data_IF_528387197668
#
_entry.id   IF_528387197668
#
_cell.length_a   1.000
_cell.length_b   1.000
_cell.length_c   1.000
_cell.angle_alpha   90.00
_cell.angle_beta   90.00
_cell.angle_gamma   90.00
#
_symmetry.space_group_name_H-M   'P 1'
#
loop_
_entity.id
_entity.type
_entity.pdbx_description
1 polymer ?
#
# COMPACT_ATOMS: atom_id res chain seq x y z
N UNK A 1 -8.76 -25.10 16.32
CA UNK A 1 -7.75 -23.86 17.24
C UNK A 1 -7.54 -22.70 16.58
N UNK A 2 -8.99 -21.58 16.80
CA UNK A 2 -9.20 -20.49 16.59
C UNK A 2 -7.12 -19.44 16.71
N UNK A 3 -6.49 -19.27 15.24
CA UNK A 3 -5.30 -18.55 15.80
C UNK A 3 -5.54 -17.30 16.34
N UNK A 4 -4.89 -17.00 17.58
CA UNK A 4 -4.82 -16.27 18.01
C UNK A 4 -4.67 -14.80 17.12
N UNK A 5 -5.54 -13.80 17.32
CA UNK A 5 -5.55 -12.81 16.41
C UNK A 5 -4.19 -12.10 17.09
N UNK A 6 -3.83 -10.87 15.61
CA UNK A 6 -2.40 -10.56 16.45
C UNK A 6 -2.76 -9.11 15.87
N UNK A 7 -2.95 -8.26 17.14
CA UNK A 7 -3.36 -6.91 17.34
C UNK A 7 -2.35 -5.77 16.69
N UNK A 8 -1.83 -6.02 16.65
CA UNK A 8 -0.46 -4.96 15.76
C UNK A 8 -0.91 -5.46 13.98
N UNK A 9 -1.29 -6.43 13.75
CA UNK A 9 -1.91 -6.58 12.17
C UNK A 9 -2.31 -5.36 11.92
N UNK A 10 -3.90 -5.73 13.20
CA UNK A 10 -4.88 -4.87 12.37
C UNK A 10 -4.76 -3.26 12.52
N UNK A 11 -3.75 -3.09 13.57
CA UNK A 11 -3.65 -1.81 13.70
C UNK A 11 -3.11 -0.80 12.71
N UNK A 12 -1.45 -1.67 11.83
CA UNK A 12 -0.89 -1.63 10.60
C UNK A 12 -1.70 -1.23 9.53
N UNK A 13 -3.04 -2.12 9.94
CA UNK A 13 -4.15 -2.06 8.06
C UNK A 13 -4.64 -0.91 8.36
N UNK A 14 -5.35 -0.63 9.44
CA UNK A 14 -6.14 0.51 10.06
C UNK A 14 -5.48 1.51 9.39
N UNK A 15 -4.11 1.89 10.01
CA UNK A 15 -3.59 3.07 9.86
C UNK A 15 -2.77 3.19 8.49
N UNK A 16 -2.56 2.51 7.33
CA UNK A 16 -2.36 2.32 6.07
C UNK A 16 -3.30 2.43 5.06
N UNK A 17 -4.58 2.12 6.27
CA UNK A 17 -6.24 2.54 5.16
C UNK A 17 -6.08 3.90 5.15
N UNK A 18 -5.98 4.20 6.31
CA UNK A 18 -6.10 5.79 6.94
C UNK A 18 -5.07 7.00 5.98
N UNK A 19 -3.71 6.36 5.71
CA UNK A 19 -2.81 7.10 5.24
C UNK A 19 -3.02 6.93 3.64
N UNK A 20 -3.94 6.06 2.91
CA UNK A 20 -3.99 5.64 1.52
C UNK A 20 -5.41 7.25 1.16
N UNK A 21 -6.25 7.05 2.28
CA UNK A 21 -7.26 8.22 2.21
C UNK A 21 -6.59 9.13 2.52
N UNK A 22 -6.21 9.62 2.94
CA UNK A 22 -4.93 10.75 3.26
C UNK A 22 -4.28 11.50 2.06
N UNK A 23 -2.97 10.42 1.44
CA UNK A 23 -3.37 10.59 0.41
C UNK A 23 -3.69 10.69 -1.03
N UNK A 24 -5.42 10.40 -0.65
CA UNK A 24 -6.20 10.80 -1.93
C UNK A 24 -6.43 11.86 -1.93
N UNK A 25 -7.29 12.34 -0.92
CA UNK A 25 -7.81 13.21 0.04
C UNK A 25 -6.54 14.71 -0.31
N UNK A 26 -5.56 14.48 -0.48
CA UNK A 26 -4.51 15.41 -0.58
C UNK A 26 -4.42 15.96 -1.77
N UNK A 27 -4.58 14.73 -2.58
CA UNK A 27 -3.79 14.26 -3.94
C UNK A 27 -3.98 15.84 -5.11
N UNK A 28 -5.30 16.34 -4.75
CA UNK A 28 -5.35 17.57 -6.06
C UNK A 28 -4.60 19.11 -5.64
N UNK A 29 -4.27 19.30 -3.96
CA UNK A 29 -3.17 19.90 -3.69
C UNK A 29 -1.49 19.54 -4.21
N UNK A 30 -1.24 18.32 -3.96
CA UNK A 30 -0.02 17.85 -4.41
C UNK A 30 0.12 17.67 -5.68
N UNK A 31 -0.46 16.93 -6.59
CA UNK A 31 -0.44 16.73 -8.44
C UNK A 31 -0.42 18.43 -8.49
N UNK A 32 -0.99 19.16 -7.85
CA UNK A 32 -1.12 20.94 -8.88
C UNK A 32 0.20 21.46 -8.50
N UNK A 33 1.31 21.10 -9.32
CA UNK A 33 2.78 22.30 -8.16
C UNK A 33 2.43 23.43 -8.48
N UNK A 34 2.94 23.76 -7.28
CA UNK A 34 2.84 25.43 -6.82
C UNK A 34 4.31 25.67 -6.13
N UNK A 35 4.77 26.80 -6.52
CA UNK A 35 6.18 27.44 -5.48
C UNK A 35 5.36 27.56 -4.31
N UNK A 36 4.88 27.04 -3.27
CA UNK A 36 4.26 27.47 -1.90
C UNK A 36 4.59 26.53 -1.15
N UNK A 37 4.02 27.07 0.34
CA UNK A 37 4.04 26.43 1.63
C UNK A 37 3.08 25.33 1.45
N UNK A 38 2.12 25.65 0.97
CA UNK A 38 0.79 24.87 0.78
C UNK A 38 1.22 23.84 -0.23
N UNK A 39 1.95 23.49 -1.02
CA UNK A 39 2.67 22.24 -1.89
C UNK A 39 3.17 21.37 -0.95
N UNK A 40 4.08 22.55 -0.26
CA UNK A 40 5.61 21.57 0.63
C UNK A 40 4.98 20.78 1.48
N UNK A 41 3.54 21.76 2.24
CA UNK A 41 2.93 20.75 3.16
C UNK A 41 1.96 19.51 2.41
N UNK A 42 1.73 19.85 1.05
CA UNK A 42 0.62 18.40 0.69
C UNK A 42 1.94 17.27 0.59
N UNK A 43 3.40 17.50 0.04
CA UNK A 43 4.24 16.95 -0.36
C UNK A 43 4.75 16.59 0.97
N UNK A 44 5.01 16.52 1.92
CA UNK A 44 4.94 16.18 3.59
C UNK A 44 3.93 15.18 4.05
N UNK A 45 2.79 15.74 3.98
CA UNK A 45 1.68 14.80 4.04
C UNK A 45 1.95 13.37 3.49
N UNK A 46 1.42 13.36 1.92
CA UNK A 46 2.02 12.33 1.60
C UNK A 46 3.33 11.46 1.66
N UNK A 47 4.54 12.17 1.66
CA UNK A 47 5.79 11.71 2.00
C UNK A 47 5.98 10.91 3.34
N UNK A 48 4.87 10.84 4.73
CA UNK A 48 4.01 10.74 5.70
C UNK A 48 3.38 9.51 5.44
N UNK A 49 2.71 9.18 4.57
CA UNK A 49 1.88 8.11 4.34
C UNK A 49 2.18 7.51 3.62
N UNK A 50 3.59 8.15 2.46
CA UNK A 50 4.16 6.97 1.53
C UNK A 50 4.14 5.25 1.95
N UNK A 51 4.15 5.10 3.70
CA UNK A 51 4.46 3.84 4.03
C UNK A 51 3.33 2.64 3.66
N UNK A 52 2.09 3.90 3.48
CA UNK A 52 0.89 3.00 3.82
C UNK A 52 0.52 1.35 2.52
N UNK A 53 1.21 1.48 1.21
CA UNK A 53 1.04 0.36 0.02
C UNK A 53 2.13 -0.72 0.83
N UNK A 54 3.56 -0.38 0.71
CA UNK A 54 4.66 -1.26 1.64
C UNK A 54 3.91 -1.62 2.51
N UNK A 55 3.14 -1.52 3.51
CA UNK A 55 2.44 -2.18 5.16
C UNK A 55 1.83 -2.77 4.18
N UNK A 56 0.58 -2.61 3.67
CA UNK A 56 -0.04 -3.64 3.21
C UNK A 56 0.79 -5.58 2.25
N UNK A 57 1.67 -4.82 1.81
CA UNK A 57 2.64 -5.94 1.32
C UNK A 57 3.60 -7.01 2.01
N UNK A 58 3.88 -5.91 3.14
CA UNK A 58 4.47 -6.59 4.19
C UNK A 58 3.31 -7.52 5.66
N UNK A 59 2.05 -6.91 5.52
CA UNK A 59 1.26 -7.48 6.06
C UNK A 59 0.94 -9.15 5.17
N UNK A 60 0.98 -9.07 4.04
CA UNK A 60 0.46 -9.99 3.29
C UNK A 60 1.64 -10.82 3.42
N UNK A 61 2.99 -10.73 3.55
CA UNK A 61 4.30 -11.63 3.73
C UNK A 61 3.81 -12.54 5.17
N UNK A 62 3.64 -11.81 6.08
CA UNK A 62 3.78 -11.53 7.45
C UNK A 62 2.35 -12.78 7.66
N UNK A 63 1.62 -12.70 7.15
CA UNK A 63 0.23 -13.36 7.17
C UNK A 63 0.08 -14.80 6.21
N UNK A 64 0.78 -14.90 5.05
CA UNK A 64 0.63 -15.69 3.61
C UNK A 64 1.53 -16.58 3.61
N UNK A 65 2.79 -15.71 3.97
CA UNK A 65 4.20 -16.92 3.90
C UNK A 65 4.14 -18.11 4.10
N UNK A 66 3.48 -18.44 5.52
CA UNK A 66 2.91 -19.73 5.62
C UNK A 66 1.94 -20.40 5.40
N UNK A 67 1.92 -20.10 4.41
CA UNK A 67 0.09 -21.18 4.12
C UNK A 67 0.05 -22.45 4.14
N UNK A 68 1.30 -23.08 3.80
CA UNK A 68 1.38 -24.48 3.75
C UNK A 68 1.15 -24.85 5.01
N UNK A 69 1.32 -24.57 6.41
CA UNK A 69 0.83 -24.99 7.46
C UNK A 69 -0.48 -25.14 7.42
N UNK A 70 -1.65 -24.48 6.66
CA UNK A 70 -3.17 -24.31 6.78
C UNK A 70 -3.60 -25.00 5.40
N UNK A 71 -2.96 -25.26 4.62
CA UNK A 71 -4.00 -25.70 3.26
C UNK A 71 -3.01 -25.89 2.02
N UNK A 72 -3.57 -26.98 1.00
CA UNK A 72 -2.51 -26.78 0.01
C UNK A 72 -2.14 -25.17 -1.21
N UNK A 73 -1.82 -25.56 -2.36
CA UNK A 73 -1.66 -24.33 -2.80
C UNK A 73 -2.56 -24.11 -3.82
N UNK A 74 -3.24 -25.15 -4.36
CA UNK A 74 -4.48 -24.59 -4.85
C UNK A 74 -5.85 -24.40 -3.81
N UNK A 75 -5.97 -24.35 -2.69
CA UNK A 75 -6.21 -23.92 -1.77
C UNK A 75 -6.37 -22.04 -1.53
N UNK A 76 -5.20 -22.20 -1.20
CA UNK A 76 -4.39 -20.63 -1.10
C UNK A 76 -4.95 -19.75 -2.40
N UNK A 77 -4.11 -20.55 -3.60
CA UNK A 77 -5.11 -20.05 -4.78
C UNK A 77 -6.63 -19.38 -4.76
N UNK A 78 -7.38 -20.34 -4.80
CA UNK A 78 -8.99 -20.82 -4.90
C UNK A 78 -9.28 -19.57 -4.02
N UNK A 79 -8.58 -19.45 -2.00
CA UNK A 79 -9.08 -18.11 -1.31
C UNK A 79 -8.86 -16.82 -1.62
N UNK A 80 -7.80 -16.75 -2.34
CA UNK A 80 -6.72 -15.47 -2.16
C UNK A 80 -7.72 -14.87 -3.78
N UNK A 81 -7.32 -15.17 -4.76
CA UNK A 81 -8.47 -14.74 -5.84
C UNK A 81 -9.92 -14.26 -5.74
N UNK A 82 -10.83 -15.69 -5.33
CA UNK A 82 -11.89 -15.59 -4.93
C UNK A 82 -12.40 -14.18 -4.19
N UNK A 83 -11.68 -13.96 -3.08
CA UNK A 83 -11.73 -13.19 -1.93
C UNK A 83 -11.38 -11.33 -2.61
N UNK A 84 -10.39 -11.77 -3.14
CA UNK A 84 -10.03 -10.29 -3.67
C UNK A 84 -10.54 -9.68 -5.48
N UNK A 85 -10.27 -10.78 -6.02
CA UNK A 85 -11.00 -10.86 -7.66
C UNK A 85 -11.85 -10.22 -7.50
N UNK A 86 -13.04 -11.35 -7.43
CA UNK A 86 -14.69 -11.09 -7.10
C UNK A 86 -15.06 -9.10 -6.90
N UNK A 87 -14.20 -9.07 -5.61
CA UNK A 87 -14.86 -7.40 -5.21
C UNK A 87 -13.48 -6.14 -6.34
N UNK A 88 -12.58 -6.66 -7.05
CA UNK A 88 -12.24 -6.17 -7.80
C UNK A 88 -12.60 -6.09 -8.96
N UNK A 89 -13.22 -7.02 -9.44
CA UNK A 89 -14.03 -7.05 -10.79
C UNK A 89 -15.28 -6.17 -10.59
N UNK A 90 -15.56 -6.58 -9.43
CA UNK A 90 -17.41 -5.82 -9.15
C UNK A 90 -16.94 -4.44 -9.32
N UNK A 91 -16.20 -3.77 -8.41
CA UNK A 91 -15.96 -2.23 -8.44
C UNK A 91 -15.07 -1.65 -9.51
N UNK A 92 -14.32 -2.58 -10.34
CA UNK A 92 -13.63 -2.60 -11.66
C UNK A 92 -15.06 -1.92 -12.51
N UNK A 93 -16.32 -2.45 -12.63
CA UNK A 93 -17.08 -2.37 -13.54
C UNK A 93 -18.15 -0.87 -12.93
N UNK A 94 -18.69 -1.07 -11.41
CA UNK A 94 -18.88 0.18 -10.68
C UNK A 94 -17.98 1.56 -11.24
N UNK A 95 -16.69 1.20 -11.33
CA UNK A 95 -15.84 2.49 -11.72
C UNK A 95 -15.74 2.57 -13.24
N UNK A 96 -15.99 2.21 -13.94
CA UNK A 96 -16.20 2.34 -15.38
C UNK A 96 -17.92 3.06 -15.85
N UNK A 97 -18.44 1.92 -14.85
CA UNK A 97 -19.53 3.09 -15.05
C UNK A 97 -19.85 4.76 -14.57
N UNK A 98 -19.40 4.78 -12.88
CA UNK A 98 -18.78 6.04 -12.38
C UNK A 98 -17.96 6.79 -13.85
N UNK A 99 -17.35 6.41 -13.95
CA UNK A 99 -16.23 7.35 -15.08
C UNK A 99 -17.00 7.49 -16.41
N UNK A 100 -17.88 6.56 -17.05
CA UNK A 100 -18.87 7.06 -17.95
C UNK A 100 -19.84 8.38 -17.59
N UNK A 101 -20.43 7.98 -16.54
CA UNK A 101 -22.10 9.04 -16.52
C UNK A 101 -21.54 9.76 -15.55
N UNK A 102 -20.96 9.91 -14.94
CA UNK A 102 -20.70 10.97 -13.69
C UNK A 102 -19.36 11.78 -13.98
N UNK A 103 -18.00 11.44 -14.16
CA UNK A 103 -17.33 11.95 -13.85
C UNK A 103 -16.53 12.55 -15.41
N UNK A 104 -17.47 11.51 -16.98
CA UNK A 104 -17.09 11.76 -18.04
C UNK A 104 -15.74 11.48 -18.28
N UNK A 105 -14.76 10.50 -17.63
CA UNK A 105 -13.42 10.70 -17.86
C UNK A 105 -13.00 9.10 -18.97
N UNK A 106 -14.27 8.81 -19.05
CA UNK A 106 -13.98 7.50 -19.91
C UNK A 106 -15.38 7.75 -20.96
N UNK A 107 -14.83 7.75 -22.37
CA UNK A 107 -16.06 7.80 -23.26
C UNK A 107 -16.69 6.09 -23.72
N UNK A 108 -17.88 6.26 -24.16
CA UNK A 108 -18.71 4.96 -24.38
C UNK A 108 -17.96 4.26 -25.04
N UNK A 109 -17.47 4.51 -26.76
CA UNK A 109 -16.73 4.00 -27.30
C UNK A 109 -15.68 3.15 -27.13
N UNK A 110 -15.20 3.85 -25.76
CA UNK A 110 -14.01 2.61 -25.22
C UNK A 110 -14.25 1.88 -24.36
N UNK A 111 -15.24 1.90 -24.24
CA UNK A 111 -15.67 0.07 -23.15
C UNK A 111 -16.89 -0.34 -24.00
N UNK A 112 -17.46 -0.26 -25.90
CA UNK A 112 -18.13 -0.46 -26.48
C UNK A 112 -18.23 -2.29 -26.29
N UNK A 113 -17.58 -3.13 -26.32
CA UNK A 113 -16.93 -4.28 -26.72
C UNK A 113 -16.22 -4.70 -25.58
N UNK A 114 -16.55 -6.26 -25.53
CA UNK A 114 -16.14 -7.16 -24.27
C UNK A 114 -14.31 -7.13 -24.26
N UNK A 115 -13.82 -6.93 -25.09
CA UNK A 115 -12.47 -6.99 -25.59
C UNK A 115 -11.71 -5.68 -25.46
N UNK A 116 -12.52 -4.69 -25.19
CA UNK A 116 -12.07 -3.07 -24.45
C UNK A 116 -12.19 -2.67 -23.28
N UNK A 117 -13.74 -3.11 -22.85
CA UNK A 117 -13.80 -3.45 -21.14
C UNK A 117 -13.10 -4.35 -20.82
N UNK A 118 -12.63 -5.29 -20.85
CA UNK A 118 -11.40 -6.22 -20.49
C UNK A 118 -10.08 -5.15 -20.13
N UNK A 119 -9.65 -4.81 -21.47
CA UNK A 119 -8.52 -3.97 -21.16
C UNK A 119 -8.36 -2.75 -20.57
N UNK A 120 -9.85 -1.78 -20.06
CA UNK A 120 -9.72 -0.56 -19.21
C UNK A 120 -9.99 -1.62 -17.63
N UNK A 121 -10.47 -2.63 -17.48
CA UNK A 121 -10.16 -3.58 -16.41
C UNK A 121 -8.75 -3.82 -15.88
N UNK A 122 -7.73 -4.50 -17.21
CA UNK A 122 -6.58 -5.21 -16.53
C UNK A 122 -5.45 -3.72 -16.56
N UNK A 123 -5.86 -2.82 -17.52
CA UNK A 123 -5.19 -1.74 -17.15
C UNK A 123 -5.43 -0.36 -16.59
N UNK A 124 -6.91 -0.58 -15.59
CA UNK A 124 -6.82 -0.13 -14.38
C UNK A 124 -7.53 1.39 -14.68
N UNK A 125 -7.61 1.80 -16.22
CA UNK A 125 -7.78 3.19 -16.68
C UNK A 125 -9.19 3.78 -16.10
N UNK A 126 -10.03 3.33 -15.40
CA UNK A 126 -11.24 3.44 -14.96
C UNK A 126 -10.35 4.12 -13.62
N UNK A 127 -10.09 3.51 -12.75
CA UNK A 127 -9.64 4.38 -11.32
C UNK A 127 -7.87 3.75 -11.01
N UNK A 128 -6.89 4.67 -11.32
CA UNK A 128 -5.77 4.21 -10.80
C UNK A 128 -5.55 3.48 -9.79
N UNK A 129 -5.96 3.89 -8.93
CA UNK A 129 -5.80 3.23 -7.36
C UNK A 129 -5.90 1.65 -7.47
N UNK A 130 -7.08 0.87 -8.11
CA UNK A 130 -6.86 -0.13 -8.21
C UNK A 130 -5.65 -1.03 -9.11
N UNK A 131 -4.78 0.15 -9.38
CA UNK A 131 -3.03 -0.77 -9.48
C UNK A 131 -2.92 -2.12 -8.30
N UNK A 132 -3.28 -2.13 -6.83
CA UNK A 132 -2.78 -2.02 -6.08
C UNK A 132 -2.94 -3.55 -6.18
N UNK A 133 -4.44 -3.43 -7.12
CA UNK A 133 -5.14 -5.24 -6.83
C UNK A 133 -4.03 -6.34 -7.85
N UNK A 134 -3.78 -5.36 -8.65
CA UNK A 134 -2.75 -6.51 -10.58
C UNK A 134 -1.44 -6.81 -9.50
N UNK A 135 -0.80 -5.70 -9.04
CA UNK A 135 0.35 -5.91 -7.91
C UNK A 135 0.17 -6.89 -7.21
N UNK A 136 -1.12 -6.87 -6.34
CA UNK A 136 -1.61 -8.28 -5.00
C UNK A 136 -1.60 -9.16 -5.77
N UNK A 137 -2.27 -9.64 -6.85
CA UNK A 137 -2.10 -10.80 -7.48
C UNK A 137 -1.16 -11.53 -8.22
N UNK A 138 0.27 -10.95 -8.43
CA UNK A 138 1.01 -10.99 -8.74
C UNK A 138 1.83 -11.51 -7.73
N UNK A 139 1.42 -11.09 -6.48
CA UNK A 139 2.31 -11.20 -5.23
C UNK A 139 1.90 -12.63 -4.79
N UNK A 140 0.34 -12.51 -4.72
CA UNK A 140 -0.56 -13.84 -4.67
C UNK A 140 0.16 -15.35 -5.34
N UNK A 141 0.39 -14.79 -6.71
CA UNK A 141 1.46 -15.88 -7.60
C UNK A 141 2.89 -16.26 -7.22
N UNK A 142 3.82 -15.30 -6.69
CA UNK A 142 5.11 -15.39 -6.16
C UNK A 142 5.15 -15.91 -4.65
N UNK A 143 3.90 -16.44 -3.79
CA UNK A 143 3.36 -16.79 -2.70
C UNK A 143 3.87 -18.24 -2.43
N UNK A 144 3.45 -19.03 -3.56
CA UNK A 144 3.78 -20.33 -3.23
C UNK A 144 5.12 -20.71 -3.62
N UNK A 145 5.91 -20.08 -4.40
CA UNK A 145 7.44 -20.52 -4.97
C UNK A 145 7.92 -19.54 -3.43
N UNK A 146 7.99 -18.69 -2.72
CA UNK A 146 8.89 -18.05 -1.62
C UNK A 146 8.41 -18.64 -0.49
N UNK A 147 7.26 -19.11 -0.01
CA UNK A 147 6.76 -20.13 1.02
C UNK A 147 7.69 -21.35 1.19
N UNK A 148 7.80 -21.92 -0.03
CA UNK A 148 9.18 -23.12 0.13
C UNK A 148 10.35 -22.42 0.88
N UNK A 149 10.73 -20.98 0.80
CA UNK A 149 12.10 -21.00 1.86
C UNK A 149 11.83 -21.45 3.48
N UNK A 150 10.80 -20.72 3.77
CA UNK A 150 10.50 -20.91 5.11
C UNK A 150 10.37 -22.53 5.62
N UNK A 151 9.67 -23.30 4.91
CA UNK A 151 9.03 -24.21 5.13
C UNK A 151 10.49 -25.87 5.48
N UNK A 152 11.50 -25.32 4.46
CA UNK A 152 12.72 -26.20 4.24
C UNK A 152 13.40 -26.12 5.41
N UNK A 153 13.62 -27.06 6.36
CA UNK A 153 14.39 -27.31 7.56
C UNK A 153 16.00 -27.44 7.34
N UNK A 154 16.32 -28.00 6.37
CA UNK A 154 18.00 -28.01 5.90
C UNK A 154 18.85 -27.14 5.14
N UNK A 155 18.07 -26.39 4.73
CA UNK A 155 18.70 -24.95 4.55
C UNK A 155 18.98 -23.97 5.49
N UNK A 156 19.92 -23.57 5.46
CA UNK A 156 19.96 -22.32 6.85
C UNK A 156 19.10 -21.06 6.35
N UNK A 157 17.83 -21.25 7.37
CA UNK A 157 16.66 -20.37 6.59
C UNK A 157 17.03 -19.14 6.49
N UNK A 158 17.85 -18.26 7.96
CA UNK A 158 18.69 -17.15 7.81
C UNK A 158 19.03 -16.64 6.43
N UNK A 159 19.86 -17.70 6.25
CA UNK A 159 21.30 -17.00 5.19
C UNK A 159 20.03 -16.85 3.85
N UNK A 160 19.60 -17.75 3.32
CA UNK A 160 18.98 -17.86 2.16
C UNK A 160 17.76 -16.80 2.56
N UNK A 161 17.14 -16.70 3.27
CA UNK A 161 16.33 -15.24 3.14
C UNK A 161 16.79 -14.19 3.27
N UNK A 162 17.85 -13.73 3.95
CA UNK A 162 18.63 -12.58 4.25
C UNK A 162 19.43 -12.13 2.95
N UNK A 163 19.68 -13.08 2.27
CA UNK A 163 20.75 -13.24 0.90
C UNK A 163 19.44 -12.50 0.20
N UNK A 164 18.30 -12.98 -0.20
CA UNK A 164 17.54 -13.01 -0.67
C UNK A 164 16.70 -11.24 -0.56
N UNK A 165 16.78 -11.01 0.67
CA UNK A 165 16.19 -9.91 1.04
C UNK A 165 17.48 -8.59 0.85
N UNK A 166 18.48 -9.00 0.74
CA UNK A 166 19.68 -7.94 0.91
C UNK A 166 19.75 -8.08 -1.11
N UNK A 167 19.90 -8.61 -1.28
CA UNK A 167 20.26 -8.83 -3.05
C UNK A 167 19.01 -8.04 -3.35
N UNK A 168 17.71 -8.15 -3.55
CA UNK A 168 16.54 -7.65 -3.83
C UNK A 168 16.74 -5.98 -3.29
N UNK A 169 16.99 -5.57 -2.11
CA UNK A 169 17.42 -4.34 -1.53
C UNK A 169 18.33 -3.42 -2.07
N UNK A 170 19.50 -3.79 -2.44
CA UNK A 170 20.62 -3.39 -3.29
C UNK A 170 19.65 -3.31 -4.69
N UNK A 171 20.16 -4.18 -5.52
CA UNK A 171 20.15 -4.25 -6.89
C UNK A 171 18.46 -3.43 -7.35
N UNK A 172 17.24 -3.47 -6.30
CA UNK A 172 15.96 -2.67 -6.67
C UNK A 172 16.03 -1.40 -6.17
N UNK A 173 16.43 -1.00 -4.91
CA UNK A 173 16.04 -0.05 -3.96
C UNK A 173 16.97 0.84 -3.98
N UNK A 174 18.22 0.19 -3.31
CA UNK A 174 19.64 1.29 -2.72
C UNK A 174 20.39 1.61 -4.88
N UNK A 175 20.74 0.55 -5.29
CA UNK A 175 22.13 0.96 -6.16
C UNK A 175 21.40 1.69 -7.61
N UNK A 176 20.19 1.64 -8.18
CA UNK A 176 19.25 2.50 -8.70
C UNK A 176 19.59 3.93 -8.54
N UNK A 177 18.76 3.71 -7.49
CA UNK A 177 19.19 5.23 -6.93
C UNK A 177 20.31 6.24 -6.72
N UNK A 178 21.18 5.13 -5.90
CA UNK A 178 22.99 5.98 -5.74
C UNK A 178 23.44 6.28 -7.45
N UNK A 179 23.51 5.58 -8.37
CA UNK A 179 23.89 5.52 -9.24
C UNK A 179 23.27 6.33 -10.47
N UNK A 180 22.19 6.67 -10.36
CA UNK A 180 21.32 8.05 -10.78
C UNK A 180 21.75 9.17 -10.00
N UNK A 181 22.28 8.84 -9.19
CA UNK A 181 22.73 10.68 -8.55
C UNK A 181 24.12 10.77 -9.11
N UNK A 182 24.98 10.04 -9.34
CA UNK A 182 26.29 10.12 -9.78
C UNK A 182 26.38 10.37 -11.01
N UNK A 183 25.19 10.50 -11.99
CA UNK A 183 25.12 10.52 -13.21
C UNK A 183 24.98 9.32 -14.20
N UNK A 184 24.94 7.54 -13.60
CA UNK A 184 25.00 6.32 -14.02
C UNK A 184 23.99 6.00 -13.98
N UNK A 185 23.48 5.17 -15.65
CA UNK A 185 21.89 4.36 -15.89
C UNK A 185 22.42 3.20 -15.21
N UNK A 186 21.65 2.60 -13.91
CA UNK A 186 21.45 1.46 -13.95
C UNK A 186 21.09 0.23 -14.81
N UNK A 187 22.23 -0.71 -15.06
CA UNK A 187 21.68 -1.60 -15.67
C UNK A 187 20.61 -2.83 -14.92
N UNK A 188 19.24 -2.71 -15.53
CA UNK A 188 18.01 -3.24 -15.09
C UNK A 188 18.34 -5.15 -15.00
N UNK A 189 19.17 -5.55 -15.71
CA UNK A 189 19.40 -6.83 -16.10
C UNK A 189 20.18 -7.56 -14.82
N UNK A 190 20.67 -6.55 -13.72
CA UNK A 190 21.72 -7.14 -12.59
C UNK A 190 20.10 -6.80 -11.67
N UNK A 191 19.18 -6.64 -11.92
CA UNK A 191 17.73 -6.54 -11.17
C UNK A 191 17.56 -8.15 -9.97
N UNK A 192 17.32 -8.14 -9.18
CA UNK A 192 17.08 -9.40 -8.63
C UNK A 192 15.73 -10.19 -9.38
N UNK A 193 16.25 -11.20 -9.99
CA UNK A 193 14.57 -11.43 -10.73
C UNK A 193 13.55 -12.02 -10.07
N UNK A 194 13.86 -12.93 -8.92
CA UNK A 194 13.18 -13.19 -8.04
C UNK A 194 12.69 -12.06 -7.28
N UNK A 195 13.00 -10.79 -7.30
CA UNK A 195 12.77 -10.02 -6.64
C UNK A 195 11.55 -8.34 -6.98
N UNK A 196 11.11 -8.73 -8.30
CA UNK A 196 9.99 -8.08 -8.94
C UNK A 196 9.43 -6.95 -7.97
N UNK A 197 8.93 -6.64 -8.43
CA UNK A 197 7.41 -5.55 -8.28
C UNK A 197 7.90 -5.25 -6.37
N UNK A 198 6.34 -5.71 -5.49
CA UNK A 198 6.36 -5.74 -4.00
C UNK A 198 6.99 -6.18 -3.32
N UNK A 199 7.72 -7.50 -4.39
CA UNK A 199 8.26 -8.91 -3.41
C UNK A 199 9.19 -8.46 -2.01
N UNK A 200 9.83 -7.16 -2.65
CA UNK A 200 10.85 -6.71 -1.24
C UNK A 200 10.07 -6.78 0.28
N UNK A 201 8.96 -6.29 0.38
CA UNK A 201 7.88 -6.21 1.24
C UNK A 201 7.21 -7.23 1.70
N UNK A 202 6.94 -8.32 0.92
CA UNK A 202 6.56 -9.71 1.24
C UNK A 202 7.47 -10.09 2.49
N UNK A 203 8.86 -10.04 1.70
CA UNK A 203 10.19 -10.91 2.24
C UNK A 203 10.00 -10.02 3.60
N UNK A 204 10.42 -8.43 3.95
CA UNK A 204 10.97 -8.02 4.92
C UNK A 204 9.24 -8.30 5.80
N UNK A 205 8.24 -7.97 5.37
CA UNK A 205 7.30 -7.97 6.56
C UNK A 205 7.21 -9.57 7.17
N UNK A 206 7.35 -10.79 6.44
CA UNK A 206 7.29 -12.30 6.83
C UNK A 206 8.49 -12.08 7.82
N UNK A 207 10.11 -11.66 7.55
CA UNK A 207 10.92 -11.50 8.16
C UNK A 207 11.11 -10.81 9.57
N UNK A 208 10.33 -9.50 9.66
CA UNK A 208 10.30 -8.90 10.53
C UNK A 208 9.45 -9.42 11.89
N UNK A 209 8.18 -10.25 10.99
CA UNK A 209 6.53 -10.64 11.78
C UNK A 209 7.82 -12.10 12.81
N UNK A 210 8.57 -13.09 12.07
CA UNK A 210 8.87 -13.62 12.64
C UNK A 210 10.18 -13.57 13.45
N UNK A 211 10.94 -12.60 13.60
CA UNK A 211 12.24 -12.61 14.23
C UNK A 211 12.12 -11.74 15.18
N UNK A 212 12.73 -11.65 16.35
CA UNK A 212 12.96 -10.65 17.59
C UNK A 212 14.18 -9.86 17.45
N UNK A 213 13.56 -8.76 16.98
CA UNK A 213 14.72 -7.60 17.25
C UNK A 213 15.21 -6.76 18.21
N UNK A 214 16.43 -7.00 18.71
CA UNK A 214 16.93 -6.27 19.93
C UNK A 214 16.37 -4.56 20.25
N UNK A 215 16.71 -4.03 21.40
CA UNK A 215 16.19 -2.40 21.82
C UNK A 215 17.14 -1.64 20.88
N UNK A 216 18.26 -2.17 20.89
CA UNK A 216 19.24 -1.01 20.55
C UNK A 216 19.19 -1.18 18.73
N UNK A 217 18.83 -2.54 18.11
CA UNK A 217 18.65 -2.63 16.96
C UNK A 217 17.46 -1.85 16.16
N UNK A 218 16.40 -1.57 17.06
CA UNK A 218 15.33 -0.97 16.63
C UNK A 218 15.21 0.61 16.70
N UNK A 219 16.24 1.05 17.81
CA UNK A 219 16.47 2.32 17.73
C UNK A 219 17.14 2.82 16.69
N UNK A 220 17.91 2.22 16.10
CA UNK A 220 18.86 2.52 14.75
C UNK A 220 17.31 2.61 13.47
N UNK A 221 16.94 1.12 14.01
CA UNK A 221 15.61 1.12 12.71
C UNK A 221 14.89 2.39 12.45
N UNK A 222 14.58 2.67 13.96
CA UNK A 222 13.55 4.14 13.62
C UNK A 222 14.33 5.13 13.25
N UNK A 223 15.29 5.55 14.07
CA UNK A 223 16.35 6.56 13.43
C UNK A 223 16.82 6.72 12.02
N UNK A 224 17.01 5.38 11.22
CA UNK A 224 16.97 5.67 9.34
C UNK A 224 15.54 5.82 8.93
N UNK A 225 14.63 4.99 9.63
CA UNK A 225 13.10 5.39 9.45
C UNK A 225 12.46 6.91 9.09
N UNK A 226 12.85 8.05 10.24
CA UNK A 226 13.38 9.31 10.04
C UNK A 226 14.15 9.91 8.97
N UNK A 227 15.09 9.53 9.07
CA UNK A 227 15.94 9.84 8.03
C UNK A 227 15.67 9.66 6.53
N UNK A 228 15.24 8.80 6.63
CA UNK A 228 14.66 7.90 4.85
C UNK A 228 13.05 8.82 5.11
N UNK A 229 12.31 9.08 5.88
CA UNK A 229 11.28 10.11 5.42
C UNK A 229 11.69 11.79 5.09
N UNK A 230 12.79 12.27 6.00
CA UNK A 230 13.14 13.53 5.22
C UNK A 230 13.86 13.67 4.30
N UNK A 231 14.63 12.90 4.40
CA UNK A 231 15.35 12.50 2.51
C UNK A 231 14.42 12.54 1.39
N UNK A 232 13.35 11.73 1.50
CA UNK A 232 12.58 11.64 0.51
C UNK A 232 11.95 13.27 0.04
N UNK A 233 11.14 13.57 1.36
CA UNK A 233 10.67 14.67 1.46
C UNK A 233 11.81 15.82 0.85
N UNK A 234 12.86 16.20 1.79
CA UNK A 234 13.48 17.42 1.11
C UNK A 234 14.37 16.91 -0.20
N UNK A 235 14.59 15.51 -1.19
CA UNK A 235 14.68 15.79 -1.85
C UNK A 235 14.01 15.90 -3.23
N UNK A 236 12.47 15.46 -3.13
CA UNK A 236 11.49 15.37 -4.07
C UNK A 236 11.40 17.10 -4.23
N UNK A 237 11.19 17.78 -2.74
CA UNK A 237 11.11 19.11 -2.68
C UNK A 237 12.09 19.84 -3.81
N UNK A 238 13.03 19.52 -3.44
CA UNK A 238 14.89 20.28 -3.94
C UNK A 238 14.10 20.32 -5.61
N UNK A 239 14.23 18.68 -5.65
CA UNK A 239 14.42 18.44 -7.39
C UNK A 239 13.03 19.14 -8.49
N UNK A 240 11.94 19.04 -7.47
CA UNK A 240 10.67 19.88 -7.87
C UNK A 240 10.64 21.35 -8.08
N UNK A 241 11.19 21.85 -7.32
CA UNK A 241 11.56 23.83 -7.41
C UNK A 241 12.60 23.68 -8.20
N UNK A 242 13.58 23.05 -8.33
CA UNK A 242 14.35 22.99 -9.63
C UNK A 242 14.02 23.01 -10.67
N UNK A 243 13.17 22.15 -11.00
CA UNK A 243 12.55 21.51 -12.80
C UNK A 243 11.02 22.24 -12.54
N UNK A 244 11.04 23.27 -12.00
CA UNK A 244 9.54 23.70 -11.64
C UNK A 244 8.23 23.05 -11.97
N UNK A 245 8.29 21.60 -11.46
CA UNK A 245 7.09 20.53 -11.78
C UNK A 245 7.59 19.37 -10.80
N UNK A 246 6.28 18.87 -10.92
CA UNK A 246 6.72 17.69 -9.82
C UNK A 246 8.27 16.92 -10.29
N UNK A 247 8.78 16.47 -9.57
CA UNK A 247 9.74 15.52 -9.94
C UNK A 247 9.69 14.48 -8.74
N UNK A 248 9.37 13.51 -8.76
CA UNK A 248 8.96 12.23 -8.43
C UNK A 248 10.35 11.23 -8.36
N UNK A 249 11.28 11.10 -9.05
CA UNK A 249 12.60 10.20 -9.22
C UNK A 249 13.17 9.56 -8.21
N UNK A 250 12.54 9.91 -6.63
CA UNK A 250 13.13 9.53 -5.99
C UNK A 250 11.96 9.19 -5.11
N UNK A 251 10.82 9.85 -4.64
CA UNK A 251 9.59 9.22 -4.58
C UNK A 251 8.91 8.16 -5.26
N UNK A 252 9.85 6.86 -5.09
CA UNK A 252 9.11 5.79 -5.71
C UNK A 252 8.73 4.17 -4.33
N UNK A 253 7.55 3.48 -4.40
CA UNK A 253 7.45 2.76 -3.51
C UNK A 253 8.61 1.41 -3.20
N UNK A 254 9.34 1.23 -3.81
CA UNK A 254 10.41 0.38 -3.97
C UNK A 254 12.38 0.67 -3.94
N UNK A 255 11.87 2.29 -3.60
CA UNK A 255 13.09 3.08 -3.66
C UNK A 255 13.81 3.18 -2.42
N UNK A 256 14.84 3.19 -2.01
CA UNK A 256 15.36 2.78 -0.57
C UNK A 256 14.84 3.58 0.35
N UNK A 257 14.08 4.92 0.37
CA UNK A 257 13.95 5.60 1.60
C UNK A 257 12.36 5.24 1.80
N UNK A 258 11.71 4.90 1.21
CA UNK A 258 10.32 4.37 1.16
C UNK A 258 10.74 2.93 1.89
N UNK A 259 11.44 1.86 1.61
CA UNK A 259 11.81 0.61 2.01
C UNK A 259 11.83 0.82 3.70
N UNK A 260 13.31 1.66 4.15
CA UNK A 260 13.71 1.57 5.31
C UNK A 260 12.70 2.72 6.17
N UNK A 261 11.49 3.31 6.01
CA UNK A 261 10.46 4.17 6.90
C UNK A 261 9.81 2.94 6.67
N UNK A 262 8.95 2.34 5.54
CA UNK A 262 7.88 1.39 6.21
C UNK A 262 8.65 0.28 6.95
N UNK A 263 9.81 -0.01 7.20
CA UNK A 263 10.51 -1.01 7.79
C UNK A 263 10.81 -0.57 9.48
N UNK A 264 10.70 0.76 9.65
CA UNK A 264 10.86 1.63 10.62
C UNK A 264 9.17 1.61 11.16
N UNK A 265 8.21 1.86 10.63
CA UNK A 265 7.21 2.05 10.62
C UNK A 265 6.31 0.22 11.22
N UNK A 266 6.49 -0.31 10.62
CA UNK A 266 6.67 -2.00 10.50
C UNK A 266 6.78 -2.54 12.08
N UNK A 267 7.86 -2.19 12.10
CA UNK A 267 8.96 -2.72 13.43
C UNK A 267 8.53 -2.00 14.66
N UNK A 268 7.82 -0.70 14.48
CA UNK A 268 7.29 0.28 15.56
C UNK A 268 6.01 -0.22 15.79
N UNK A 269 5.46 -0.87 15.01
CA UNK A 269 3.62 -1.22 15.84
C UNK A 269 3.94 -2.53 16.15
N UNK A 270 4.73 -3.59 15.80
CA UNK A 270 5.47 -5.18 15.92
C UNK A 270 5.64 -4.71 17.84
N UNK A 271 5.96 -3.52 17.82
CA UNK A 271 6.93 -3.73 19.54
C UNK A 271 6.02 -2.90 20.25
N UNK A 272 4.84 -2.21 19.84
CA UNK A 272 4.04 -1.53 20.63
C UNK A 272 3.19 -2.03 21.87
N UNK A 273 2.73 -1.97 22.77
CA UNK A 273 2.20 -3.23 23.76
C UNK A 273 0.72 -2.82 23.53
N UNK A 274 0.37 -3.56 22.69
CA UNK A 274 -1.23 -3.14 21.90
C UNK A 274 -2.51 -3.68 23.47
N UNK A 275 -1.69 -4.75 24.24
CA UNK A 275 -2.44 -5.87 25.22
C UNK A 275 -2.92 -4.32 26.16
N UNK A 276 -2.06 -3.01 26.45
CA UNK A 276 -2.29 -2.42 27.39
C UNK A 276 -3.85 -1.54 26.88
N UNK A 277 -4.27 -1.80 25.79
CA UNK A 277 -5.53 -1.04 25.05
C UNK A 277 -6.75 -1.89 24.64
N UNK A 278 -6.88 -2.59 25.69
CA UNK A 278 -8.30 -3.90 25.21
C UNK A 278 -9.46 -3.01 24.63
N UNK A 279 -10.16 -2.32 24.92
CA UNK A 279 -11.08 -1.18 24.57
C UNK A 279 -11.07 -0.16 23.04
N UNK A 280 -9.55 -0.10 22.90
CA UNK A 280 -9.62 0.45 21.25
C UNK A 280 -8.80 -0.94 20.53
N UNK A 281 -8.31 -1.95 21.00
CA UNK A 281 -8.22 -3.12 20.32
C UNK A 281 -9.24 -3.33 19.50
N UNK A 282 -10.22 -3.18 20.56
CA UNK A 282 -11.98 -4.10 19.99
C UNK A 282 -11.89 -2.93 18.95
N UNK A 283 -12.34 -1.60 18.80
CA UNK A 283 -12.06 -0.95 17.70
C UNK A 283 -11.30 -0.67 16.91
N UNK A 284 -9.81 -1.09 16.94
CA UNK A 284 -9.20 -1.11 15.25
C UNK A 284 -9.43 -2.71 14.68
N UNK A 285 -9.59 -3.61 15.54
CA UNK A 285 -10.46 -4.87 15.19
C UNK A 285 -11.24 -4.79 13.59
N UNK A 286 -12.54 -3.82 14.39
CA UNK A 286 -13.86 -3.83 13.59
C UNK A 286 -13.12 -2.91 12.11
N UNK A 287 -12.83 -1.95 12.42
CA UNK A 287 -12.43 -1.02 11.42
C UNK A 287 -11.34 -2.17 10.38
N UNK A 288 -10.32 -2.91 11.13
CA UNK A 288 -9.31 -3.25 10.36
C UNK A 288 -10.28 -4.38 9.17
N UNK A 289 -11.61 -5.07 9.88
CA UNK A 289 -12.32 -5.61 9.37
C UNK A 289 -12.84 -5.02 8.16
N UNK A 290 -13.41 -3.50 7.87
CA UNK A 290 -13.73 -2.86 6.84
C UNK A 290 -12.49 -2.10 5.89
N UNK A 291 -11.15 -2.66 6.54
CA UNK A 291 -10.26 -1.55 5.61
C UNK A 291 -10.37 -1.93 3.89
N UNK A 292 -10.74 -3.20 4.20
CA UNK A 292 -10.58 -3.70 2.15
C UNK A 292 -11.68 -3.00 1.65
N UNK A 293 -12.93 -3.09 2.06
CA UNK A 293 -13.66 -2.35 1.22
C UNK A 293 -13.71 -0.52 1.26
N UNK A 294 -13.14 0.42 2.24
CA UNK A 294 -12.52 1.69 2.63
C UNK A 294 -11.76 1.86 1.20
N UNK A 295 -10.85 0.87 1.12
CA UNK A 295 -9.82 0.92 -0.07
C UNK A 295 -10.73 0.84 -1.34
N UNK A 296 -11.73 0.29 -1.38
CA UNK A 296 -12.39 0.34 -2.88
C UNK A 296 -13.04 1.14 -2.86
N UNK A 297 -13.97 1.31 -2.15
CA UNK A 297 -15.00 2.64 -2.24
C UNK A 297 -14.89 4.19 -2.14
N UNK A 298 -13.25 4.98 -1.12
CA UNK A 298 -12.90 6.22 -0.53
C UNK A 298 -12.65 6.69 -2.02
N UNK A 299 -12.49 6.65 -2.83
CA UNK A 299 -12.81 7.86 -4.31
C UNK A 299 -13.64 8.01 -4.69
N UNK A 300 -14.90 7.52 -4.52
CA UNK A 300 -16.14 7.63 -4.41
C UNK A 300 -16.72 8.70 -3.88
N UNK A 301 -16.05 8.38 -2.35
CA UNK A 301 -16.47 8.96 -1.03
C UNK A 301 -15.70 10.30 -0.86
N UNK A 302 -14.94 10.31 -1.55
CA UNK A 302 -13.91 12.24 -2.05
C UNK A 302 -15.17 12.62 -3.17
N UNK A 303 -15.02 11.93 -3.84
CA UNK A 303 -15.68 12.61 -5.31
C UNK A 303 -17.02 13.01 -4.80
N UNK A 304 -18.33 12.27 -4.01
CA UNK A 304 -19.52 12.81 -3.58
C UNK A 304 -19.46 13.37 -2.57
N UNK A 305 -18.49 14.13 -1.43
CA UNK A 305 -18.34 14.80 -0.62
C UNK A 305 -17.91 16.32 -1.32
N UNK A 306 -16.98 16.26 -2.14
CA UNK A 306 -16.62 17.21 -3.36
C UNK A 306 -17.90 18.06 -3.87
N UNK A 307 -18.79 16.80 -4.30
CA UNK A 307 -19.92 17.14 -5.23
C UNK A 307 -20.84 17.62 -4.39
N UNK A 308 -21.23 17.37 -3.54
CA UNK A 308 -22.26 17.87 -2.26
C UNK A 308 -22.14 19.00 -1.92
N UNK A 309 -21.03 19.04 -1.19
CA UNK A 309 -20.27 20.58 -0.06
C UNK A 309 -19.83 21.28 -1.21
N UNK A 310 -19.67 21.17 -2.42
CA UNK A 310 -18.70 22.38 -3.37
C UNK A 310 -17.19 22.53 -2.50
N UNK A 311 -16.85 21.39 -2.17
CA UNK A 311 -15.75 21.68 -1.21
C UNK A 311 -14.46 22.11 -2.40
N UNK A 312 -13.78 23.01 -1.39
CA UNK A 312 -12.37 23.50 -2.39
C UNK A 312 -11.15 22.49 -1.72
N UNK A 313 -10.66 21.40 -2.76
CA UNK A 313 -9.83 20.53 -2.59
C UNK A 313 -8.47 21.40 -2.46
N UNK A 314 -8.56 22.62 -2.84
CA UNK A 314 -6.62 22.82 -2.17
C UNK A 314 -7.03 23.54 -0.81
N UNK A 315 -8.46 23.79 0.18
CA UNK A 315 -8.33 24.40 1.19
C UNK A 315 -7.78 23.21 2.57
N UNK A 316 -6.89 23.44 3.36
CA UNK A 316 -6.44 23.14 4.68
C UNK A 316 -7.39 22.64 5.61
N UNK A 317 -8.29 23.55 5.49
CA UNK A 317 -10.09 22.67 6.13
C UNK A 317 -9.88 20.88 5.60
N UNK A 318 -10.27 21.03 4.34
CA UNK A 318 -10.53 19.77 3.56
C UNK A 318 -9.53 18.77 3.32
N UNK A 319 -8.35 19.33 3.39
CA UNK A 319 -7.09 18.13 3.36
C UNK A 319 -6.76 17.84 4.67
N UNK A 320 -7.46 18.04 6.02
CA UNK A 320 -7.21 17.68 7.44
C UNK A 320 -8.93 17.05 7.48
N UNK A 321 -9.55 17.99 7.72
CA UNK A 321 -11.29 17.38 7.68
C UNK A 321 -11.32 16.78 6.96
N UNK A 322 -11.23 16.78 5.69
CA UNK A 322 -11.63 15.49 4.26
C UNK A 322 -11.26 14.32 5.06
N UNK A 323 -10.28 13.96 5.35
CA UNK A 323 -9.41 12.65 5.91
C UNK A 323 -10.56 12.02 6.77
N UNK A 324 -11.44 12.69 7.87
CA UNK A 324 -11.63 11.91 8.79
C UNK A 324 -13.35 11.66 7.89
N UNK A 325 -14.12 12.75 7.64
CA UNK A 325 -15.31 12.71 6.83
C UNK A 325 -15.30 11.69 5.76
N UNK A 326 -13.99 11.58 4.70
CA UNK A 326 -13.93 10.22 3.93
C UNK A 326 -13.85 9.10 4.45
N UNK A 327 -12.98 8.94 5.10
CA UNK A 327 -12.74 7.63 5.89
C UNK A 327 -13.91 7.37 6.63
N UNK A 328 -14.51 7.77 7.41
CA UNK A 328 -16.05 7.73 8.63
C UNK A 328 -16.87 7.32 7.66
N UNK A 329 -17.06 8.30 6.36
CA UNK A 329 -18.40 8.06 5.41
C UNK A 329 -18.07 6.80 4.70
N UNK A 330 -16.85 6.47 4.29
CA UNK A 330 -16.25 4.94 3.80
C UNK A 330 -16.53 4.10 4.40
N UNK A 331 -15.94 3.58 5.93
CA UNK A 331 -16.56 2.74 7.19
C UNK A 331 -18.00 2.84 7.12
N UNK A 332 -18.89 3.74 7.21
CA UNK A 332 -20.00 2.98 7.37
C UNK A 332 -20.89 2.66 6.25
N UNK A 333 -20.71 3.21 4.71
CA UNK A 333 -21.06 2.59 3.32
C UNK A 333 -19.86 0.71 3.75
N UNK A 334 -19.24 0.55 3.88
CA UNK A 334 -19.13 -1.12 3.83
C UNK A 334 -19.42 -1.75 4.76
N UNK A 335 -19.87 -0.74 6.10
CA UNK A 335 -20.54 -1.28 7.02
C UNK A 335 -22.15 -1.88 7.30
N UNK A 336 -22.46 -0.96 5.99
CA UNK A 336 -23.98 -1.29 5.33
C UNK A 336 -23.44 -2.51 5.05
N UNK A 337 -22.82 -2.55 3.49
CA UNK A 337 -23.07 -3.34 2.78
C UNK A 337 -22.57 -4.54 2.97
N UNK A 338 -21.92 -4.94 4.05
CA UNK A 338 -21.26 -5.93 4.88
C UNK A 338 -22.82 -6.45 5.83
N UNK A 339 -24.00 -5.82 5.45
CA UNK A 339 -25.17 -6.96 6.22
C UNK A 339 -25.94 -7.20 5.08
N UNK A 340 -25.55 -6.81 4.11
CA UNK A 340 -26.03 -7.55 2.87
C UNK A 340 -25.63 -9.16 2.86
N UNK A 341 -25.94 -10.50 2.68
CA UNK A 341 -25.77 -11.77 3.33
C UNK A 341 -25.35 -12.26 2.05
N UNK A 342 -24.60 -11.86 0.82
CA UNK A 342 -24.11 -11.77 -0.49
C UNK A 342 -22.66 -11.12 -0.42
N UNK A 343 -22.35 -10.09 0.46
CA UNK A 343 -21.53 -9.55 0.19
C UNK A 343 -20.26 -9.78 1.34
N UNK A 344 -20.90 -10.31 2.44
CA UNK A 344 -19.92 -10.92 3.28
C UNK A 344 -19.47 -12.08 3.10
N UNK A 345 -19.76 -12.91 2.08
CA UNK A 345 -18.91 -14.07 1.90
C UNK A 345 -17.46 -13.85 1.01
#
# INVERSE_FOLDING_TARGET
MSKKRVGYFDALNVVSCIAVVTMHVNGTSLYTFHHSVSWLSSLFIDCLCYFAVPVFFMLTGATLMDYRKRYNTYEFIKKRFSRTMIPFLFWSVVAIVWCVLALKCLKWSGVSSPIKLINVIFNVRAFNIYYFFIDLFAVYLCIPVLGIIPSQKRIGKKGVFTYLILYTFLSRSLLPVLFSIIGIDWNQSLNNPLGGGYIIFVLLGYYIANTQIELKRRRVIYLFGVIALFFQFGITAYLSFRDNSINATYRGYTNFPTVIYAVAIFTAFKYFKWENYEKFNSTIMQLSGASFGVYLIHKYSIYVLCYIFHINEFSVVWRIGGIFLTYGLSVIIVKLLQKIPYVNK
#
